data_IF_173628688796
#
_entry.id   IF_173628688796
#
_cell.length_a   1.000
_cell.length_b   1.000
_cell.length_c   1.000
_cell.angle_alpha   90.00
_cell.angle_beta   90.00
_cell.angle_gamma   90.00
#
_symmetry.space_group_name_H-M   'P 1'
#
loop_
_entity.id
_entity.type
_entity.pdbx_description
1 polymer ?
#
# COMPACT_ATOMS: atom_id res chain seq x y z
N UNK A 1 12.89 10.93 -21.29
CA UNK A 1 12.70 11.41 -19.39
C UNK A 1 11.74 11.37 -18.90
N UNK A 2 10.89 10.33 -18.78
CA UNK A 2 9.88 10.32 -18.07
C UNK A 2 9.57 10.46 -16.15
N UNK A 3 9.29 12.15 -16.05
CA UNK A 3 9.18 12.34 -14.49
C UNK A 3 8.04 11.45 -14.29
N UNK A 4 7.94 10.62 -13.60
CA UNK A 4 7.07 10.15 -12.75
C UNK A 4 6.62 10.97 -11.93
N UNK A 5 5.59 11.41 -11.71
CA UNK A 5 5.30 12.19 -10.62
C UNK A 5 4.56 11.49 -9.45
N UNK A 6 6.09 11.50 -8.97
CA UNK A 6 6.20 11.15 -6.72
C UNK A 6 4.58 12.25 -6.77
N UNK A 7 3.79 11.83 -7.02
CA UNK A 7 2.57 12.01 -6.29
C UNK A 7 2.98 11.72 -5.08
N UNK A 8 3.09 12.46 -3.69
CA UNK A 8 3.98 12.76 -2.52
C UNK A 8 2.57 11.56 -2.35
N UNK A 9 3.09 10.43 -1.99
CA UNK A 9 2.70 9.48 -1.01
C UNK A 9 3.07 10.10 0.10
N UNK A 10 2.25 10.70 0.95
CA UNK A 10 1.61 11.04 2.13
C UNK A 10 2.71 9.87 3.17
N UNK A 11 3.32 10.15 3.46
CA UNK A 11 3.66 9.44 5.05
C UNK A 11 2.32 9.10 5.86
N UNK A 12 1.35 8.66 5.09
CA UNK A 12 0.10 7.71 5.72
C UNK A 12 0.27 6.82 6.46
N UNK A 13 0.68 7.94 7.96
CA UNK A 13 1.07 6.65 9.37
C UNK A 13 2.21 7.57 10.08
N UNK A 14 2.99 8.45 9.91
CA UNK A 14 3.85 9.60 10.42
C UNK A 14 3.90 10.73 10.29
N UNK A 15 3.16 11.31 11.59
CA UNK A 15 3.00 13.07 11.49
C UNK A 15 4.19 13.07 12.38
N UNK A 16 5.47 14.34 11.80
CA UNK A 16 6.52 14.66 12.29
C UNK A 16 5.99 15.95 13.25
N UNK A 17 6.43 16.23 14.33
CA UNK A 17 6.61 17.44 14.84
C UNK A 17 7.62 17.95 15.60
N UNK A 18 7.97 18.97 15.18
CA UNK A 18 9.37 19.61 15.51
C UNK A 18 8.92 20.59 16.43
N UNK A 19 9.28 20.60 18.22
CA UNK A 19 9.08 21.49 18.69
C UNK A 19 10.46 21.65 19.34
N UNK A 20 11.30 22.90 18.93
CA UNK A 20 12.32 23.70 19.36
C UNK A 20 11.71 24.49 20.82
N UNK A 21 12.61 23.87 21.68
CA UNK A 21 12.63 24.71 22.86
C UNK A 21 13.34 25.60 23.21
N UNK A 22 13.25 27.00 23.20
CA UNK A 22 14.21 28.34 23.13
C UNK A 22 13.45 29.14 24.22
N UNK A 23 13.96 29.06 25.08
CA UNK A 23 12.94 29.71 26.65
C UNK A 23 13.26 30.95 26.04
N UNK A 24 12.32 31.69 25.53
CA UNK A 24 12.15 33.39 26.16
C UNK A 24 10.64 33.47 25.45
N UNK A 25 9.66 33.72 25.61
CA UNK A 25 8.39 34.63 26.13
C UNK A 25 7.47 34.56 24.46
N UNK A 26 6.45 33.59 24.37
CA UNK A 26 5.69 34.08 23.20
C UNK A 26 5.18 32.59 22.87
N UNK A 27 3.68 32.80 23.57
CA UNK A 27 2.98 31.72 22.44
C UNK A 27 2.77 31.93 20.98
N UNK A 28 3.14 31.39 20.43
CA UNK A 28 3.28 31.00 18.89
C UNK A 28 2.70 29.84 18.16
N UNK A 29 1.35 29.40 18.39
CA UNK A 29 1.16 27.66 17.91
C UNK A 29 2.08 28.25 16.10
N UNK A 30 3.04 27.52 16.14
CA UNK A 30 3.20 26.96 14.59
C UNK A 30 2.62 25.99 14.35
N UNK A 31 1.84 26.19 13.78
CA UNK A 31 0.80 25.47 12.39
C UNK A 31 1.60 25.73 11.44
N UNK A 32 2.56 24.51 11.00
CA UNK A 32 3.09 24.09 9.44
C UNK A 32 2.09 24.21 8.15
N UNK A 33 1.68 25.21 7.70
CA UNK A 33 0.10 24.99 6.74
C UNK A 33 0.85 24.56 5.61
N UNK A 34 1.22 24.15 5.10
CA UNK A 34 1.22 22.91 3.87
C UNK A 34 0.51 23.98 2.76
N UNK A 35 0.89 24.75 2.50
CA UNK A 35 0.00 25.28 1.16
C UNK A 35 0.99 24.54 -0.28
N UNK A 36 -0.10 23.92 -1.01
CA UNK A 36 -0.04 23.01 -1.94
C UNK A 36 -0.01 24.89 -2.27
N UNK A 37 0.80 24.42 -2.88
CA UNK A 37 1.22 25.79 -4.61
C UNK A 37 0.60 25.17 -5.55
N UNK A 38 -0.53 25.29 -5.59
CA UNK A 38 -1.74 25.69 -7.21
C UNK A 38 -1.01 26.82 -8.12
N UNK A 39 0.50 26.06 -8.80
CA UNK A 39 0.74 27.00 -9.82
C UNK A 39 -0.02 26.20 -11.15
N UNK A 40 -1.21 27.61 -11.09
CA UNK A 40 -1.78 26.90 -12.62
C UNK A 40 -0.86 27.48 -14.03
N UNK A 41 0.02 26.29 -14.64
CA UNK A 41 0.64 26.61 -16.02
C UNK A 41 -0.55 26.51 -16.83
N UNK A 42 -0.51 27.13 -17.35
CA UNK A 42 -1.00 27.54 -18.94
C UNK A 42 -1.09 26.52 -19.81
N UNK A 43 -2.00 25.70 -20.36
CA UNK A 43 -2.01 24.87 -21.53
C UNK A 43 -1.58 25.20 -22.60
N UNK A 44 -0.39 24.74 -22.89
CA UNK A 44 -0.17 24.70 -24.16
C UNK A 44 -0.48 23.45 -25.60
N UNK A 45 -1.69 23.17 -26.25
CA UNK A 45 -1.65 22.75 -27.14
C UNK A 45 -0.70 21.75 -27.68
N UNK A 46 0.32 20.75 -26.72
CA UNK A 46 0.69 20.15 -28.18
C UNK A 46 -0.16 18.76 -28.19
N UNK A 47 -0.49 18.65 -29.56
CA UNK A 47 -0.64 17.12 -30.33
C UNK A 47 0.02 16.47 -30.05
N UNK A 48 -0.14 15.79 -28.81
CA UNK A 48 0.78 14.15 -28.92
C UNK A 48 0.10 12.88 -29.00
N UNK A 49 0.26 12.84 -30.32
CA UNK A 49 -0.33 11.23 -31.03
C UNK A 49 0.01 10.37 -29.94
N UNK A 50 0.20 10.07 -28.44
CA UNK A 50 0.16 9.07 -27.58
C UNK A 50 -0.24 7.62 -28.27
N UNK A 51 -0.03 7.42 -29.11
CA UNK A 51 -0.36 5.66 -28.70
C UNK A 51 -0.17 4.89 -27.25
N UNK A 52 -1.35 5.51 -26.96
CA UNK A 52 -1.85 4.79 -25.63
C UNK A 52 -1.20 3.17 -25.41
N UNK A 53 0.31 2.76 -25.60
CA UNK A 53 -0.41 1.64 -24.88
C UNK A 53 -0.48 1.19 -23.78
N UNK A 54 -2.02 0.49 -24.43
CA UNK A 54 -2.30 0.10 -22.83
C UNK A 54 -1.95 -1.06 -22.08
N UNK A 55 -1.81 -1.18 -20.93
CA UNK A 55 -1.27 -1.85 -19.71
C UNK A 55 -1.30 -2.99 -20.57
N UNK A 56 -2.57 -3.73 -21.14
CA UNK A 56 -2.88 -5.08 -21.49
C UNK A 56 -1.57 -5.26 -22.48
N UNK A 57 -1.48 -4.31 -23.42
CA UNK A 57 -0.45 -5.13 -24.37
C UNK A 57 1.40 -4.97 -23.57
N UNK A 58 1.33 -4.43 -22.36
CA UNK A 58 2.68 -5.23 -21.67
C UNK A 58 2.33 -6.44 -21.37
N UNK A 59 1.81 -7.17 -21.04
CA UNK A 59 1.15 -8.26 -20.02
C UNK A 59 2.25 -9.34 -20.81
N UNK A 60 2.98 -10.30 -19.85
CA UNK A 60 3.41 -11.40 -20.48
C UNK A 60 2.55 -12.52 -20.92
N UNK A 61 1.95 -12.81 -21.88
CA UNK A 61 1.08 -13.83 -22.16
C UNK A 61 1.91 -15.09 -22.32
N UNK A 62 3.28 -15.24 -22.22
CA UNK A 62 3.97 -16.67 -22.45
C UNK A 62 3.75 -17.27 -20.89
N UNK A 63 3.17 -16.37 -19.59
CA UNK A 63 2.64 -17.01 -18.52
C UNK A 63 1.55 -17.63 -18.61
N UNK A 64 0.77 -18.78 -17.70
CA UNK A 64 -0.42 -19.43 -18.08
C UNK A 64 -1.29 -18.93 -17.07
N UNK A 65 -2.55 -18.10 -17.25
CA UNK A 65 -3.60 -18.18 -16.39
C UNK A 65 -4.94 -18.63 -16.93
N UNK A 66 -5.15 -19.19 -16.09
CA UNK A 66 -6.33 -20.53 -16.08
C UNK A 66 -7.67 -19.36 -15.97
N UNK A 67 -8.60 -19.60 -17.28
CA UNK A 67 -9.54 -19.39 -17.65
C UNK A 67 -10.74 -19.52 -16.16
N UNK A 68 -11.58 -18.24 -16.12
CA UNK A 68 -12.51 -18.33 -14.89
C UNK A 68 -11.81 -18.55 -13.69
N UNK A 69 -10.79 -17.84 -13.42
CA UNK A 69 -9.76 -17.93 -12.26
C UNK A 69 -10.72 -16.67 -11.36
N UNK A 70 -10.50 -16.94 -10.12
CA UNK A 70 -10.94 -16.30 -9.08
C UNK A 70 -9.83 -15.34 -7.64
N UNK A 71 -9.82 -14.60 -7.90
CA UNK A 71 -9.04 -13.47 -7.13
C UNK A 71 -9.88 -13.36 -6.05
N UNK A 72 -9.57 -13.65 -4.38
CA UNK A 72 -9.81 -12.63 -3.58
C UNK A 72 -9.09 -11.87 -3.35
N UNK A 73 -9.70 -10.79 -2.93
CA UNK A 73 -8.69 -9.65 -2.17
C UNK A 73 -9.25 -9.39 -0.81
N UNK A 74 -8.52 -9.52 0.09
CA UNK A 74 -8.76 -9.27 1.63
C UNK A 74 -7.99 -7.91 2.18
N UNK A 75 -8.78 -7.05 2.14
CA UNK A 75 -7.75 -5.87 2.66
C UNK A 75 -7.51 -5.35 4.41
N UNK A 76 -6.97 -4.94 4.34
CA UNK A 76 -7.13 -4.45 6.09
C UNK A 76 -8.27 -2.93 6.15
N UNK A 77 -8.29 -2.66 5.05
CA UNK A 77 -9.83 -1.84 4.83
C UNK A 77 -10.55 -1.49 3.53
N UNK A 78 -11.66 -1.11 3.63
CA UNK A 78 -11.98 -1.19 2.31
C UNK A 78 -12.80 0.47 2.03
N UNK A 79 -12.45 1.37 3.25
CA UNK A 79 -13.12 2.83 2.77
C UNK A 79 -11.68 3.12 3.06
N UNK A 80 -11.51 4.56 2.82
CA UNK A 80 -11.06 6.21 2.95
C UNK A 80 -9.98 6.02 1.14
N UNK A 81 -9.73 7.14 0.78
CA UNK A 81 -9.41 7.27 -0.42
C UNK A 81 -8.11 6.42 -0.97
N UNK A 82 -6.87 5.95 -0.05
CA UNK A 82 -6.29 5.11 -0.25
C UNK A 82 -6.93 3.82 -1.14
N UNK A 83 -7.66 3.40 -0.02
CA UNK A 83 -7.91 1.62 0.12
C UNK A 83 -9.00 1.57 -1.46
N UNK A 84 -9.98 2.99 -1.96
CA UNK A 84 -10.28 3.01 -3.19
C UNK A 84 -9.52 3.10 -4.41
N UNK A 85 -8.32 3.58 -4.38
CA UNK A 85 -7.38 3.13 -5.40
C UNK A 85 -6.78 2.07 -5.86
N UNK A 86 -6.63 1.67 -4.41
CA UNK A 86 -5.58 0.41 -4.35
C UNK A 86 -6.74 -0.92 -5.19
N UNK A 87 -8.19 -0.70 -4.94
CA UNK A 87 -9.14 -1.38 -4.99
C UNK A 87 -9.44 -1.26 -7.01
N UNK A 88 -9.10 0.03 -6.79
CA UNK A 88 -9.27 0.12 -8.55
C UNK A 88 -8.17 0.15 -9.55
N UNK A 89 -7.03 0.37 -8.77
CA UNK A 89 -6.13 -0.47 -9.45
C UNK A 89 -5.92 -2.20 -10.17
N UNK A 90 -6.12 -2.40 -8.80
CA UNK A 90 -6.42 -4.22 -9.34
C UNK A 90 -7.70 -4.32 -9.96
N UNK A 91 -8.63 -3.58 -10.11
CA UNK A 91 -9.92 -3.81 -10.83
C UNK A 91 -9.48 -3.83 -12.25
N UNK A 92 -8.60 -2.75 -12.62
CA UNK A 92 -7.99 -2.10 -13.97
C UNK A 92 -6.90 -3.24 -14.32
N UNK A 93 -6.08 -3.99 -13.82
CA UNK A 93 -5.30 -4.89 -13.60
C UNK A 93 -6.42 -6.67 -14.18
N UNK A 94 -7.50 -6.54 -13.54
CA UNK A 94 -7.89 -7.96 -13.92
C UNK A 94 -8.73 -7.68 -15.40
N UNK A 95 -9.42 -6.09 -15.79
CA UNK A 95 -9.46 -5.64 -16.65
C UNK A 95 -8.59 -6.26 -17.95
N UNK A 96 -7.03 -5.55 -17.63
CA UNK A 96 -5.95 -5.93 -18.31
C UNK A 96 -5.47 -7.24 -18.73
N UNK A 97 -5.97 -7.99 -17.81
CA UNK A 97 -5.30 -9.35 -18.00
C UNK A 97 -6.16 -10.00 -18.79
N UNK A 98 -7.75 -9.77 -18.57
CA UNK A 98 -9.16 -10.32 -19.41
C UNK A 98 -8.67 -9.82 -20.56
N UNK A 99 -7.89 -8.65 -21.23
CA UNK A 99 -8.22 -8.14 -22.61
C UNK A 99 -7.12 -8.76 -22.94
N UNK A 100 -5.71 -8.89 -22.39
CA UNK A 100 -5.02 -9.52 -22.61
C UNK A 100 -4.45 -10.96 -22.83
N UNK A 101 -5.46 -11.91 -22.40
CA UNK A 101 -6.06 -13.39 -22.38
C UNK A 101 -6.81 -13.40 -23.80
N UNK A 102 -7.88 -12.11 -23.93
CA UNK A 102 -9.23 -12.51 -24.88
C UNK A 102 -10.08 -13.21 -23.90
N UNK A 103 -10.09 -13.50 -22.53
CA UNK A 103 -11.15 -14.34 -21.42
C UNK A 103 -12.06 -13.04 -21.80
N UNK A 104 -13.35 -13.80 -22.19
CA UNK A 104 -14.74 -13.26 -21.57
C UNK A 104 -15.65 -14.00 -21.01
N UNK A 105 -16.69 -13.50 -20.29
CA UNK A 105 -17.88 -14.26 -20.26
C UNK A 105 -17.68 -15.24 -19.13
N UNK A 106 -18.02 -16.52 -19.28
CA UNK A 106 -17.50 -17.52 -18.02
C UNK A 106 -15.63 -18.05 -18.17
N UNK A 107 -15.17 -17.26 -18.88
CA UNK A 107 -13.79 -17.45 -18.78
C UNK A 107 -12.98 -16.42 -18.32
N UNK A 108 -13.67 -15.33 -17.97
CA UNK A 108 -13.03 -14.08 -17.85
C UNK A 108 -12.09 -14.51 -16.04
N UNK A 109 -10.86 -14.22 -15.89
CA UNK A 109 -10.89 -13.88 -14.03
C UNK A 109 -11.85 -12.51 -13.73
N UNK A 110 -11.95 -12.92 -12.47
CA UNK A 110 -12.99 -12.31 -12.00
C UNK A 110 -12.14 -11.99 -10.61
N UNK A 111 -12.42 -11.30 -9.63
CA UNK A 111 -12.30 -9.96 -8.00
C UNK A 111 -13.24 -10.20 -7.26
N UNK A 112 -12.90 -10.36 -6.43
CA UNK A 112 -13.51 -9.87 -4.98
C UNK A 112 -12.75 -8.89 -4.00
N UNK A 113 -13.01 -7.55 -3.66
CA UNK A 113 -11.98 -7.21 -2.97
C UNK A 113 -13.14 -6.74 -0.89
N UNK A 114 -12.71 -7.18 -0.40
CA UNK A 114 -13.38 -7.73 0.95
C UNK A 114 -12.50 -7.00 2.51
N UNK A 115 -13.00 -6.70 2.81
CA UNK A 115 -12.27 -6.33 4.48
C UNK A 115 -13.47 -5.38 5.50
N UNK A 116 -13.03 -5.08 6.52
CA UNK A 116 -12.82 -4.26 7.57
C UNK A 116 -13.40 -2.48 6.88
N UNK A 117 -14.07 -2.03 7.52
CA UNK A 117 -14.16 -0.85 6.89
C UNK A 117 -12.90 0.24 7.84
N UNK A 118 -12.10 -0.27 8.89
CA UNK A 118 -11.56 0.47 9.83
C UNK A 118 -9.94 -0.73 9.57
N UNK A 119 -9.09 0.13 9.43
CA UNK A 119 -7.67 -1.05 9.60
C UNK A 119 -7.45 -1.44 10.86
N UNK A 120 -8.10 -0.77 11.56
CA UNK A 120 -7.68 -1.54 13.40
C UNK A 120 -9.00 -2.69 13.29
N UNK A 121 -9.84 -3.15 12.88
CA UNK A 121 -10.56 -4.03 12.68
C UNK A 121 -9.92 -5.50 12.48
N UNK A 122 -8.87 -5.88 13.15
CA UNK A 122 -8.51 -7.25 12.98
C UNK A 122 -8.94 -8.43 12.96
N UNK A 123 -10.53 -8.38 13.85
CA UNK A 123 -10.90 -9.38 14.01
C UNK A 123 -12.00 -9.58 12.47
N UNK A 124 -12.29 -8.34 12.18
CA UNK A 124 -13.32 -8.75 10.95
C UNK A 124 -12.68 -8.93 10.17
N UNK A 125 -11.14 -9.14 9.62
CA UNK A 125 -10.04 -8.86 8.74
C UNK A 125 -9.98 -10.49 8.99
N UNK A 126 -10.14 -11.46 10.13
CA UNK A 126 -9.49 -12.35 9.76
C UNK A 126 -10.91 -13.58 9.84
N UNK A 127 -12.31 -12.88 9.93
CA UNK A 127 -13.22 -13.64 9.59
C UNK A 127 -14.05 -13.23 8.25
N UNK A 128 -13.13 -12.23 7.54
CA UNK A 128 -13.80 -12.24 6.14
C UNK A 128 -12.27 -13.14 5.45
N UNK A 129 -11.19 -13.35 6.15
CA UNK A 129 -10.10 -14.34 5.51
C UNK A 129 -11.07 -16.28 5.56
N UNK A 130 -11.40 -16.33 6.75
CA UNK A 130 -11.96 -17.50 7.20
C UNK A 130 -12.68 -17.89 5.67
N UNK A 131 -13.46 -16.90 5.65
CA UNK A 131 -15.18 -17.10 5.00
C UNK A 131 -14.85 -17.15 3.67
N UNK A 132 -13.90 -16.15 2.86
CA UNK A 132 -12.99 -15.97 1.69
C UNK A 132 -11.77 -17.55 1.00
N UNK A 133 -11.31 -17.71 2.23
CA UNK A 133 -10.38 -19.31 2.08
C UNK A 133 -11.64 -20.28 2.14
N UNK A 134 -12.70 -20.45 2.59
CA UNK A 134 -13.51 -21.63 2.33
C UNK A 134 -14.61 -21.62 1.36
N UNK A 135 -14.22 -20.68 0.68
CA UNK A 135 -14.95 -20.46 -0.92
C UNK A 135 -13.61 -20.76 -2.13
N UNK A 136 -12.53 -21.42 -1.77
CA UNK A 136 -11.48 -22.02 -2.15
C UNK A 136 -11.35 -21.13 -3.61
N UNK A 137 -10.89 -19.48 -3.68
CA UNK A 137 -10.81 -18.77 -4.89
C UNK A 137 -9.30 -19.73 -5.54
N UNK A 138 -8.64 -19.19 -6.84
CA UNK A 138 -7.74 -19.28 -7.39
C UNK A 138 -6.29 -19.01 -6.69
N UNK A 139 -6.27 -17.69 -6.06
CA UNK A 139 -5.87 -16.77 -5.69
C UNK A 139 -6.11 -15.70 -4.08
N UNK A 140 -5.21 -15.93 -3.74
CA UNK A 140 -5.99 -14.73 -2.27
C UNK A 140 -4.60 -13.76 -2.06
N UNK A 141 -5.38 -12.44 -2.49
CA UNK A 141 -4.26 -11.35 -2.42
C UNK A 141 -4.78 -10.68 -0.78
N UNK A 142 -3.82 -10.25 0.14
CA UNK A 142 -4.22 -9.62 1.37
C UNK A 142 -3.48 -8.66 1.94
N UNK A 143 -3.46 -8.04 2.41
CA UNK A 143 -2.83 -7.01 3.17
C UNK A 143 -2.75 -6.99 5.02
N UNK A 144 -1.97 -7.39 5.39
CA UNK A 144 -1.82 -7.77 6.85
C UNK A 144 -2.31 -6.48 7.94
N UNK A 145 -3.49 -6.75 9.23
CA UNK A 145 -4.10 -5.37 9.52
C UNK A 145 -3.34 -5.60 10.97
N UNK A 146 -2.18 -6.77 11.33
CA UNK A 146 -1.56 -6.92 12.23
C UNK A 146 -0.48 -7.92 11.48
N UNK A 147 0.39 -8.32 11.97
CA UNK A 147 1.77 -8.71 11.33
C UNK A 147 1.49 -10.39 11.96
N UNK A 148 1.55 -10.63 12.93
CA UNK A 148 1.32 -11.62 13.30
C UNK A 148 -0.19 -12.63 13.67
N UNK A 149 -1.50 -11.83 13.87
CA UNK A 149 -2.79 -12.25 13.79
C UNK A 149 -2.78 -13.75 12.58
N UNK A 150 -2.89 -13.06 11.60
CA UNK A 150 -3.50 -13.83 10.12
C UNK A 150 -2.61 -15.02 9.81
N UNK A 151 -1.69 -15.73 10.56
CA UNK A 151 -1.09 -16.95 10.61
C UNK A 151 -1.85 -18.29 10.44
N UNK A 152 -2.87 -18.68 11.35
CA UNK A 152 -4.32 -19.87 11.08
C UNK A 152 -4.77 -19.58 9.56
N UNK A 153 -4.91 -18.43 9.39
CA UNK A 153 -5.49 -18.60 7.69
C UNK A 153 -4.62 -18.47 6.91
N UNK A 154 -3.15 -18.14 6.38
CA UNK A 154 -1.71 -18.53 6.09
C UNK A 154 -1.59 -20.40 5.79
N UNK A 155 -1.67 -20.77 7.28
CA UNK A 155 -1.73 -22.02 7.03
C UNK A 155 -2.90 -22.82 6.51
N UNK A 156 -4.07 -22.28 6.45
CA UNK A 156 -5.18 -22.97 5.91
C UNK A 156 -5.43 -22.39 4.55
N UNK A 157 -4.79 -21.60 4.34
CA UNK A 157 -4.56 -21.48 2.84
C UNK A 157 -4.26 -22.14 2.02
N UNK A 158 -2.89 -22.44 2.85
CA UNK A 158 -1.57 -22.96 2.05
C UNK A 158 -2.33 -24.83 2.30
N UNK A 159 -2.78 -24.99 3.20
CA UNK A 159 -3.62 -26.77 3.41
C UNK A 159 -4.42 -26.68 2.31
N UNK A 160 -5.03 -25.72 1.61
CA UNK A 160 -6.53 -25.94 0.69
C UNK A 160 -5.47 -25.62 -0.48
N UNK A 161 -4.11 -25.41 -0.84
CA UNK A 161 -3.30 -25.33 -1.96
C UNK A 161 -3.48 -23.89 -2.18
N UNK A 162 -4.22 -22.76 -1.83
CA UNK A 162 -4.40 -21.42 -2.13
C UNK A 162 -3.01 -20.74 -2.29
N UNK A 163 -2.50 -20.16 -3.17
CA UNK A 163 -1.23 -19.45 -3.19
C UNK A 163 -2.16 -17.55 -2.45
N UNK A 164 -0.73 -17.57 -2.14
CA UNK A 164 -0.95 -16.07 -1.21
C UNK A 164 -0.28 -15.06 -1.35
N UNK A 165 -0.81 -14.01 -2.36
CA UNK A 165 0.00 -12.90 -2.35
C UNK A 165 -0.23 -11.43 -1.05
N UNK A 166 0.97 -11.11 -0.72
CA UNK A 166 0.44 -10.07 0.28
C UNK A 166 1.17 -9.14 -0.45
N UNK A 167 0.24 -7.60 -0.15
CA UNK A 167 0.61 -6.15 -0.52
C UNK A 167 0.52 -5.37 0.32
N UNK A 168 0.84 -4.21 0.53
CA UNK A 168 0.92 -3.32 1.08
C UNK A 168 2.14 -3.27 2.81
N UNK A 169 1.37 -3.95 3.75
CA UNK A 169 1.97 -4.50 5.11
C UNK A 169 1.79 -6.07 4.87
N UNK A 170 3.31 -6.70 5.07
CA UNK A 170 3.58 -7.92 4.87
C UNK A 170 3.38 -8.31 6.42
N UNK A 171 2.98 -9.69 6.45
CA UNK A 171 2.94 -10.78 7.77
C UNK A 171 4.54 -11.46 8.21
N UNK A 172 4.90 -11.95 9.20
CA UNK A 172 5.59 -12.08 10.09
C UNK A 172 6.39 -13.33 9.65
N UNK A 173 5.57 -14.56 9.19
CA UNK A 173 6.05 -15.54 8.61
C UNK A 173 5.77 -15.31 6.79
N UNK A 174 6.50 -15.14 5.89
CA UNK A 174 6.73 -15.12 4.75
C UNK A 174 7.15 -16.25 3.69
N UNK A 175 7.14 -17.31 4.43
CA UNK A 175 7.27 -18.88 4.10
C UNK A 175 6.06 -19.09 3.61
N UNK A 176 4.83 -18.82 3.87
CA UNK A 176 3.70 -18.94 2.97
C UNK A 176 2.91 -18.25 2.31
N UNK A 177 3.97 -17.16 2.03
CA UNK A 177 3.46 -16.37 1.00
C UNK A 177 4.36 -16.51 -0.44
N UNK A 178 3.51 -16.90 -1.42
CA UNK A 178 4.37 -16.64 -2.76
C UNK A 178 4.56 -15.69 -3.41
N UNK A 179 4.07 -14.51 -3.12
CA UNK A 179 4.74 -13.46 -3.08
C UNK A 179 4.25 -11.97 -2.35
N UNK A 180 5.03 -10.94 -2.23
CA UNK A 180 5.15 -9.60 -1.69
C UNK A 180 4.91 -8.68 -2.43
N UNK A 181 4.11 -7.44 -2.39
CA UNK A 181 4.12 -6.15 -3.20
C UNK A 181 3.86 -4.89 -2.79
N UNK A 182 4.91 -4.21 -2.21
CA UNK A 182 4.63 -2.92 -1.10
C UNK A 182 5.79 -1.89 -1.71
N UNK A 183 5.76 -1.19 -0.45
CA UNK A 183 6.43 0.15 -0.73
C UNK A 183 7.62 -0.53 0.17
N UNK A 184 9.09 -0.06 0.02
CA UNK A 184 10.03 -0.33 1.01
C UNK A 184 9.60 0.56 1.94
N UNK A 185 9.25 0.20 3.11
CA UNK A 185 8.93 0.89 4.35
C UNK A 185 10.24 1.56 5.23
N UNK A 186 11.14 0.37 5.22
CA UNK A 186 12.30 0.84 5.96
C UNK A 186 13.16 2.11 5.36
N UNK A 187 13.24 1.84 3.76
CA UNK A 187 13.88 2.94 3.13
C UNK A 187 12.63 4.35 2.81
N UNK A 188 11.52 4.24 2.88
CA UNK A 188 10.88 5.22 3.02
C UNK A 188 11.04 6.02 4.41
N UNK A 189 11.06 5.48 5.97
CA UNK A 189 11.34 5.48 7.04
C UNK A 189 12.81 6.34 6.99
N UNK A 190 13.81 6.12 6.08
CA UNK A 190 15.42 6.82 6.41
C UNK A 190 15.05 8.23 5.28
N UNK A 191 14.20 7.80 4.34
CA UNK A 191 13.93 9.53 3.86
C UNK A 191 13.46 10.45 4.33
N UNK A 192 12.63 10.17 5.46
CA UNK A 192 11.56 10.52 6.01
C UNK A 192 12.75 11.68 7.09
N UNK A 193 13.52 10.90 7.90
CA UNK A 193 14.61 11.41 8.80
C UNK A 193 15.33 12.22 7.98
N UNK A 194 16.06 11.85 6.89
CA UNK A 194 16.71 13.01 6.05
C UNK A 194 16.15 13.86 5.26
N UNK A 195 15.29 13.48 5.19
CA UNK A 195 13.83 15.44 5.20
C UNK A 195 13.60 15.94 6.54
N UNK A 196 13.82 15.30 7.32
CA UNK A 196 13.34 16.27 8.56
C UNK A 196 15.14 17.09 8.68
N UNK A 197 15.88 16.15 8.98
CA UNK A 197 17.54 16.46 9.32
C UNK A 197 17.31 18.24 8.52
N UNK A 198 17.72 17.99 6.70
CA UNK A 198 17.29 18.65 6.07
C UNK A 198 16.53 20.58 6.22
N UNK A 199 15.31 19.50 6.72
CA UNK A 199 14.20 20.52 7.27
C UNK A 199 14.91 21.41 8.85
N UNK A 200 15.17 20.90 9.45
CA UNK A 200 15.28 21.55 11.18
C UNK A 200 16.93 21.55 11.67
N UNK A 201 17.84 20.49 10.72
CA UNK A 201 19.14 20.48 11.53
C UNK A 201 19.12 19.50 11.79
N UNK A 202 20.88 19.04 12.52
CA UNK A 202 21.17 17.78 12.95
C UNK A 202 20.92 17.55 14.32
N UNK A 203 20.12 18.49 15.37
CA UNK A 203 19.58 18.66 16.41
C UNK A 203 18.30 18.96 17.32
N UNK A 204 17.53 18.29 17.44
CA UNK A 204 16.77 18.70 18.54
C UNK A 204 15.87 17.80 18.83
N UNK A 205 14.57 18.19 19.45
CA UNK A 205 13.73 17.21 20.03
C UNK A 205 12.22 17.30 18.78
N UNK A 206 11.81 15.67 18.55
CA UNK A 206 11.29 15.36 17.35
C UNK A 206 10.05 14.76 18.34
N UNK A 207 8.50 14.41 17.89
CA UNK A 207 7.85 12.81 18.45
C UNK A 207 7.67 12.69 16.97
N UNK A 208 7.36 11.82 17.27
CA UNK A 208 7.15 10.60 15.79
C UNK A 208 5.71 9.78 16.04
N UNK A 209 4.69 10.24 15.39
CA UNK A 209 3.56 9.98 15.49
C UNK A 209 2.97 8.55 14.88
N UNK A 210 2.91 7.04 14.92
CA UNK A 210 2.32 6.33 13.90
C UNK A 210 1.08 5.47 14.15
N UNK A 211 0.66 5.95 13.30
CA UNK A 211 -1.09 5.12 13.34
C UNK A 211 -1.70 3.79 13.93
N UNK A 212 -0.74 2.88 13.30
CA UNK A 212 -0.87 1.28 13.62
C UNK A 212 0.78 0.72 13.99
N UNK A 213 0.74 0.56 15.35
CA UNK A 213 2.00 -0.26 15.58
C UNK A 213 2.23 -1.31 15.36
N UNK A 214 1.05 -2.66 14.80
CA UNK A 214 1.25 -3.87 14.62
C UNK A 214 0.92 -4.31 12.59
N UNK A 215 1.23 -3.04 12.31
CA UNK A 215 1.51 -3.44 11.06
C UNK A 215 3.16 -2.91 10.44
N UNK A 216 3.22 -4.16 9.86
CA UNK A 216 4.90 -3.85 9.42
C UNK A 216 5.11 -2.93 9.00
N UNK A 217 4.41 -2.51 7.56
CA UNK A 217 4.56 -1.31 7.13
C UNK A 217 4.93 -0.02 8.06
N UNK A 218 3.63 0.16 9.08
CA UNK A 218 4.58 1.20 10.21
C UNK A 218 5.91 1.00 11.12
N UNK A 219 5.66 -0.39 11.43
CA UNK A 219 7.26 -0.93 11.91
C UNK A 219 8.56 -0.46 11.25
N UNK A 220 8.40 -0.95 10.37
CA UNK A 220 9.39 -1.01 9.33
C UNK A 220 9.71 0.96 9.04
N UNK A 221 8.69 1.38 8.71
CA UNK A 221 8.96 3.11 8.83
C UNK A 221 9.42 3.55 9.87
N UNK A 222 8.99 3.10 10.97
CA UNK A 222 9.42 3.77 12.32
C UNK A 222 11.04 3.55 12.57
N UNK A 223 11.35 2.05 12.47
CA UNK A 223 12.64 1.83 12.40
C UNK A 223 13.37 2.29 11.38
N UNK A 224 13.37 2.30 10.15
CA UNK A 224 14.29 2.79 9.49
C UNK A 224 14.43 4.21 9.65
N UNK A 225 13.46 5.49 10.13
CA UNK A 225 13.76 6.45 10.13
C UNK A 225 14.16 7.07 11.82
N UNK A 226 14.09 5.71 12.84
CA UNK A 226 15.40 5.80 14.13
C UNK A 226 16.52 5.16 13.27
N UNK A 227 16.61 4.40 12.47
CA UNK A 227 18.32 3.97 11.97
C UNK A 227 18.80 5.05 11.72
N UNK A 228 18.14 6.32 10.17
CA UNK A 228 19.01 7.50 9.89
C UNK A 228 19.25 8.02 10.94
N UNK A 229 18.59 8.35 12.42
CA UNK A 229 19.02 9.30 13.18
C UNK A 229 20.14 9.09 14.02
N UNK A 230 20.25 7.44 14.26
CA UNK A 230 21.36 7.52 14.92
C UNK A 230 22.82 7.46 14.83
N UNK A 231 23.12 7.14 12.87
CA UNK A 231 24.41 7.87 12.25
C UNK A 231 24.70 9.24 12.26
#
# INVERSE_FOLDING_TARGET
MRKAAAAGIILAGIILVAGGLDRKGGSDNFVADVQANDETTQEEDENISSEETTLAAQIDTSAQVTAGSRIAVVSKATDGEYWKLVRRGMEDAVKDINTAYDFSSDDAVTMTFEGPSDEQDVETQINTLDAVIAENPTVLCMSAGDIESCQAQLEAASENGIPVVVFDSNVSDDELVAAFRGTDNTYAGKLAAEKLVDAIGESGKIAVFSAQEKTESSQKRVEGFKEALAD
#
